data_IF_523708687329
#
_entry.id   IF_523708687329
#
_cell.length_a   1.000
_cell.length_b   1.000
_cell.length_c   1.000
_cell.angle_alpha   90.00
_cell.angle_beta   90.00
_cell.angle_gamma   90.00
#
_symmetry.space_group_name_H-M   'P 1'
#
loop_
_entity.id
_entity.type
_entity.pdbx_description
1 polymer ?
#
# COMPACT_ATOMS: atom_id res chain seq x y z
N UNK A 1 24.35 -5.11 7.68
CA UNK A 1 24.83 -5.28 6.31
C UNK A 1 23.43 -5.11 5.29
N UNK A 2 22.98 -3.13 4.76
CA UNK A 2 22.35 -3.60 3.65
C UNK A 2 22.70 -3.63 2.73
N UNK A 3 21.93 -5.04 2.02
CA UNK A 3 21.45 -5.68 0.96
C UNK A 3 21.10 -4.23 -0.17
N UNK A 4 21.38 -3.92 -0.69
CA UNK A 4 20.07 -3.38 -1.70
C UNK A 4 20.32 -5.04 -2.69
N UNK A 5 18.98 -4.98 -3.12
CA UNK A 5 18.82 -6.27 -3.74
C UNK A 5 17.85 -5.54 -5.24
N UNK A 6 18.71 -4.85 -6.03
CA UNK A 6 17.39 -4.61 -7.29
C UNK A 6 17.44 -6.13 -8.17
N UNK A 7 15.84 -6.34 -7.97
CA UNK A 7 15.38 -6.92 -8.79
C UNK A 7 14.35 -6.25 -10.15
N UNK A 8 14.22 -6.31 -11.01
CA UNK A 8 13.49 -5.86 -12.27
C UNK A 8 12.93 -6.83 -12.88
N UNK A 9 11.11 -6.48 -12.82
CA UNK A 9 10.40 -7.24 -13.60
C UNK A 9 9.28 -6.91 -14.29
N UNK A 10 9.18 -7.28 -15.97
CA UNK A 10 8.92 -6.08 -16.87
C UNK A 10 7.14 -6.55 -16.41
N UNK A 11 6.42 -7.04 -16.74
CA UNK A 11 5.08 -7.59 -16.58
C UNK A 11 4.74 -8.43 -15.30
N UNK A 12 4.55 -8.50 -14.14
CA UNK A 12 4.22 -9.38 -13.40
C UNK A 12 2.17 -9.76 -13.45
N UNK A 13 1.96 -10.63 -13.83
CA UNK A 13 0.65 -11.40 -13.79
C UNK A 13 0.25 -11.14 -12.46
N UNK A 14 0.73 -11.90 -11.25
CA UNK A 14 0.24 -12.13 -10.12
C UNK A 14 1.78 -12.23 -9.34
N UNK A 15 1.49 -11.20 -8.16
CA UNK A 15 2.99 -11.57 -7.34
C UNK A 15 2.37 -11.39 -6.04
N UNK A 16 3.16 -12.11 -5.24
CA UNK A 16 2.35 -12.60 -3.98
C UNK A 16 3.95 -12.16 -2.90
N UNK A 17 3.67 -11.90 -1.76
CA UNK A 17 4.81 -11.80 -0.76
C UNK A 17 4.33 -11.40 0.60
N UNK A 18 5.22 -12.11 0.98
CA UNK A 18 4.57 -12.15 2.76
C UNK A 18 6.07 -10.81 3.40
N UNK A 19 5.99 -10.12 4.44
CA UNK A 19 7.26 -9.67 5.23
C UNK A 19 6.68 -10.08 6.90
N UNK A 20 7.54 -10.34 7.76
CA UNK A 20 7.96 -10.60 9.01
C UNK A 20 8.52 -10.43 9.53
N UNK A 21 8.38 -9.84 11.19
CA UNK A 21 9.61 -9.08 11.54
C UNK A 21 10.58 -8.27 11.55
N UNK A 22 10.20 -7.47 10.60
CA UNK A 22 10.54 -6.21 9.77
C UNK A 22 11.02 -4.83 10.84
N UNK A 23 12.17 -4.39 11.11
CA UNK A 23 12.45 -3.23 11.44
C UNK A 23 12.50 -2.19 10.02
N UNK A 24 12.35 -2.42 9.55
CA UNK A 24 12.50 -1.06 8.48
C UNK A 24 12.35 -1.70 7.00
N UNK A 25 11.59 -1.10 6.48
CA UNK A 25 11.21 -1.64 5.04
C UNK A 25 10.44 -0.04 4.05
N UNK A 26 11.47 -0.37 3.05
CA UNK A 26 11.24 0.61 2.01
C UNK A 26 10.69 -0.15 0.58
N UNK A 27 9.58 0.19 0.37
CA UNK A 27 9.10 -0.59 -1.02
C UNK A 27 8.03 -0.01 -2.00
N UNK A 28 9.41 0.49 -3.61
CA UNK A 28 8.89 1.20 -4.78
C UNK A 28 8.18 0.28 -5.69
N UNK A 29 7.19 0.33 -6.35
CA UNK A 29 6.21 0.10 -7.29
C UNK A 29 6.71 0.91 -8.18
N UNK A 30 7.52 1.30 -9.24
CA UNK A 30 7.73 2.08 -10.12
C UNK A 30 7.41 1.59 -11.35
N UNK A 31 6.89 3.02 -12.40
CA UNK A 31 7.05 2.74 -13.52
C UNK A 31 8.61 3.90 -13.91
N UNK A 32 9.78 3.22 -14.21
CA UNK A 32 11.31 4.00 -14.57
C UNK A 32 10.63 5.06 -15.48
N UNK A 33 11.01 6.42 -14.66
CA UNK A 33 11.35 7.82 -15.37
C UNK A 33 12.42 8.00 -15.68
N UNK A 34 12.96 7.60 -17.16
CA UNK A 34 13.88 8.17 -17.79
C UNK A 34 14.17 7.99 -19.23
N UNK A 35 14.39 9.18 -20.30
CA UNK A 35 14.34 8.91 -21.58
C UNK A 35 14.48 7.90 -22.47
N UNK A 36 13.41 8.49 -23.34
CA UNK A 36 12.78 8.12 -24.62
C UNK A 36 12.37 6.26 -24.59
N UNK A 37 11.46 6.03 -23.76
CA UNK A 37 10.77 4.72 -23.88
C UNK A 37 8.83 4.73 -23.71
N UNK A 38 8.42 4.54 -24.42
CA UNK A 38 7.14 3.92 -24.17
C UNK A 38 6.72 2.77 -23.50
N UNK A 39 6.77 2.56 -22.13
CA UNK A 39 6.46 1.14 -21.61
C UNK A 39 5.59 1.28 -20.24
N UNK A 40 4.62 0.63 -19.80
CA UNK A 40 3.65 0.27 -18.85
C UNK A 40 4.37 -0.79 -17.71
N UNK A 41 4.20 -0.35 -16.88
CA UNK A 41 4.35 -1.47 -15.75
C UNK A 41 2.47 -1.65 -15.29
N UNK A 42 2.03 -2.64 -15.28
CA UNK A 42 0.82 -3.06 -15.04
C UNK A 42 0.79 -4.58 -14.22
N UNK A 43 0.85 -4.42 -12.64
CA UNK A 43 0.70 -5.37 -11.97
C UNK A 43 -0.73 -5.53 -12.87
N UNK A 44 -0.85 -6.92 -13.00
CA UNK A 44 -2.85 -7.50 -12.83
C UNK A 44 -3.46 -7.56 -11.59
N UNK A 45 -2.25 -8.42 -10.27
CA UNK A 45 -2.78 -8.75 -9.33
C UNK A 45 -1.94 -9.20 -8.43
N UNK A 46 -2.11 -8.36 -7.24
CA UNK A 46 -0.59 -7.67 -5.97
C UNK A 46 -1.56 -8.37 -4.59
N UNK A 47 -0.95 -9.24 -4.28
CA UNK A 47 -1.52 -9.80 -3.11
C UNK A 47 -0.09 -9.96 -1.69
N UNK A 48 -0.45 -9.12 -0.85
CA UNK A 48 0.26 -8.54 0.43
C UNK A 48 0.06 -8.51 1.74
N UNK A 49 1.46 -9.22 2.22
CA UNK A 49 0.90 -9.64 4.04
C UNK A 49 2.38 -8.81 4.65
N UNK A 50 1.84 -7.73 5.61
CA UNK A 50 3.42 -7.44 6.42
C UNK A 50 2.76 -7.41 7.79
N UNK A 51 3.72 -8.58 8.50
CA UNK A 51 3.41 -8.86 10.01
C UNK A 51 4.58 -8.14 10.83
N UNK A 52 4.43 -7.84 11.86
CA UNK A 52 5.02 -7.25 12.68
C UNK A 52 6.54 -6.44 12.17
N UNK A 53 5.49 -5.61 11.90
CA UNK A 53 6.49 -3.92 11.60
C UNK A 53 6.94 -3.07 12.33
N UNK A 54 7.58 -1.97 11.85
CA UNK A 54 8.13 -1.35 13.12
C UNK A 54 8.05 0.14 12.22
N UNK A 55 8.22 0.28 10.97
CA UNK A 55 8.28 0.91 10.07
C UNK A 55 8.10 1.12 8.69
N UNK A 56 7.80 1.06 7.70
CA UNK A 56 7.34 0.71 6.56
C UNK A 56 7.14 2.13 5.85
N UNK A 57 7.93 2.58 5.19
CA UNK A 57 6.75 3.19 3.52
C UNK A 57 6.80 2.31 2.34
N UNK A 58 5.72 2.60 1.78
CA UNK A 58 5.16 1.79 0.54
C UNK A 58 4.64 3.05 -0.30
N UNK A 59 4.91 2.97 -1.83
CA UNK A 59 4.35 3.61 -2.68
C UNK A 59 4.16 3.00 -4.03
N UNK A 60 2.92 3.03 -4.40
CA UNK A 60 2.36 2.01 -5.40
C UNK A 60 1.61 3.29 -6.78
N UNK A 61 2.21 2.86 -8.08
CA UNK A 61 2.25 3.62 -9.16
C UNK A 61 0.44 3.18 -10.00
N UNK A 62 0.60 1.88 -10.70
CA UNK A 62 -0.39 1.44 -11.33
C UNK A 62 -0.85 0.18 -10.89
N UNK A 63 -1.91 -0.25 -10.37
CA UNK A 63 -2.38 -1.43 -10.04
C UNK A 63 -3.69 -1.61 -10.32
N UNK A 64 -3.79 -3.07 -11.15
CA UNK A 64 -5.07 -3.18 -11.75
C UNK A 64 -5.87 -3.92 -10.28
N UNK A 65 -5.48 -5.08 -9.81
CA UNK A 65 -6.27 -5.91 -8.79
C UNK A 65 -5.02 -5.88 -7.75
N UNK A 66 -5.43 -5.35 -6.04
CA UNK A 66 -4.38 -5.45 -5.02
C UNK A 66 -5.31 -5.88 -3.48
N UNK A 67 -5.08 -6.74 -3.26
CA UNK A 67 -5.73 -7.01 -1.53
C UNK A 67 -3.92 -7.15 -0.85
N UNK A 68 -4.01 -6.02 0.22
CA UNK A 68 -3.48 -5.85 1.06
C UNK A 68 -3.77 -5.94 2.54
N UNK A 69 -2.40 -6.51 3.38
CA UNK A 69 -3.02 -6.73 4.74
C UNK A 69 -1.75 -6.36 5.90
N UNK A 70 -2.55 -5.90 6.64
CA UNK A 70 -0.92 -5.04 7.46
C UNK A 70 -1.45 -5.83 8.93
N UNK A 71 -0.75 -6.64 9.30
CA UNK A 71 -0.41 -6.83 11.01
C UNK A 71 0.33 -6.59 11.90
N UNK A 72 0.22 -5.61 13.01
CA UNK A 72 0.96 -5.15 13.72
C UNK A 72 1.91 -4.16 13.66
N UNK A 73 1.88 -3.12 12.88
CA UNK A 73 2.39 -1.58 12.34
C UNK A 73 2.24 -1.12 13.46
N UNK A 74 3.84 -0.71 13.83
CA UNK A 74 4.13 1.04 14.21
C UNK A 74 3.77 2.44 13.63
N UNK A 75 5.26 2.10 12.83
CA UNK A 75 4.50 3.56 11.57
C UNK A 75 4.39 2.93 10.45
N UNK A 76 3.61 3.46 9.65
CA UNK A 76 2.72 2.87 7.98
C UNK A 76 2.82 4.71 7.45
N UNK A 77 3.37 5.31 6.43
CA UNK A 77 3.63 5.73 5.34
C UNK A 77 3.14 5.10 3.69
N UNK A 78 1.95 5.35 3.23
CA UNK A 78 2.01 4.86 2.31
C UNK A 78 0.82 5.99 1.10
N UNK A 79 1.61 5.51 -0.04
CA UNK A 79 1.03 6.64 -1.11
C UNK A 79 0.36 6.04 -2.78
N UNK A 80 -0.72 5.60 -3.04
CA UNK A 80 -1.01 5.08 -4.48
C UNK A 80 -1.64 6.34 -4.63
N UNK A 81 -1.09 5.82 -6.52
CA UNK A 81 -1.22 6.90 -7.75
C UNK A 81 -2.52 6.54 -8.12
N UNK A 82 -2.33 5.02 -9.35
CA UNK A 82 -3.19 4.83 -9.98
C UNK A 82 -3.79 3.42 -9.73
N UNK A 83 -5.33 3.08 -8.97
CA UNK A 83 -5.47 1.60 -8.79
C UNK A 83 -7.04 1.59 -9.11
N UNK A 84 -7.37 0.55 -9.83
CA UNK A 84 -8.47 0.15 -10.30
C UNK A 84 -9.22 -0.56 -9.17
N UNK A 85 -9.04 -1.86 -8.62
CA UNK A 85 -9.88 -2.53 -7.86
C UNK A 85 -8.73 -2.87 -5.97
N UNK A 86 -9.24 -2.15 -5.04
CA UNK A 86 -8.35 -2.21 -3.93
C UNK A 86 -8.83 -2.89 -2.80
N UNK A 87 -8.96 -3.89 -2.04
CA UNK A 87 -9.03 -4.41 -0.78
C UNK A 87 -7.45 -4.30 -0.05
N UNK A 88 -8.00 -3.50 1.36
CA UNK A 88 -6.77 -3.47 2.46
C UNK A 88 -7.68 -3.68 3.55
N UNK A 89 -7.16 -4.28 4.66
CA UNK A 89 -6.75 -4.31 6.08
C UNK A 89 -6.07 -4.18 6.99
N UNK A 90 -5.88 -3.23 7.97
CA UNK A 90 -5.57 -2.85 9.16
C UNK A 90 -5.72 -3.44 10.42
N UNK A 91 -4.98 -4.33 10.71
CA UNK A 91 -5.19 -4.74 12.24
C UNK A 91 -5.10 -3.94 13.12
N UNK A 92 -3.35 -3.80 13.43
CA UNK A 92 -2.78 -3.01 14.81
C UNK A 92 -1.94 -2.07 14.01
N UNK A 93 -2.76 -0.58 14.01
CA UNK A 93 -1.63 0.26 13.65
C UNK A 93 -1.66 1.73 14.39
N UNK A 94 -0.20 1.69 14.65
CA UNK A 94 0.05 2.58 15.90
C UNK A 94 -0.12 4.48 15.21
N UNK A 95 0.67 4.52 14.08
CA UNK A 95 1.06 5.70 13.32
C UNK A 95 0.54 5.59 12.24
N UNK A 96 -0.43 6.13 11.15
CA UNK A 96 -0.91 6.26 9.84
C UNK A 96 -0.83 7.11 9.04
N UNK A 97 -0.26 7.28 7.79
CA UNK A 97 -0.53 8.27 6.73
C UNK A 97 -1.11 7.75 5.97
N UNK A 98 -1.89 8.05 4.56
CA UNK A 98 -2.43 7.45 3.51
C UNK A 98 -2.84 8.64 2.78
N UNK A 99 -2.18 8.66 1.78
CA UNK A 99 -2.57 9.39 0.17
C UNK A 99 -2.97 8.75 -0.80
N UNK A 100 -4.24 8.61 -1.40
CA UNK A 100 -4.77 8.40 -2.45
C UNK A 100 -4.91 9.16 -3.58
N UNK A 101 -4.14 8.93 -4.92
CA UNK A 101 -4.49 10.10 -5.99
C UNK A 101 -5.97 9.28 -6.76
N UNK A 102 -5.75 8.17 -7.17
CA UNK A 102 -7.06 7.90 -8.23
C UNK A 102 -7.40 6.70 -8.30
N UNK A 103 -8.50 6.31 -7.41
CA UNK A 103 -9.29 5.06 -7.27
C UNK A 103 -10.37 4.79 -7.81
N UNK A 104 -10.49 3.54 -8.73
CA UNK A 104 -12.28 3.31 -8.88
C UNK A 104 -12.79 2.91 -7.49
N UNK A 105 -12.37 1.23 -7.36
CA UNK A 105 -13.41 0.52 -6.26
C UNK A 105 -12.77 0.58 -5.37
N UNK A 106 -13.07 0.77 -3.70
CA UNK A 106 -11.67 0.91 -2.95
C UNK A 106 -12.85 0.24 -1.77
N UNK A 107 -12.16 -0.58 -1.06
CA UNK A 107 -12.84 -1.36 0.37
C UNK A 107 -11.45 -1.42 1.58
N UNK A 108 -11.78 -0.69 2.22
CA UNK A 108 -10.95 -1.01 3.03
C UNK A 108 -11.55 -0.78 4.65
N UNK A 109 -10.90 -1.90 5.80
CA UNK A 109 -11.22 -2.33 7.28
C UNK A 109 -9.55 -1.99 8.22
N UNK A 110 -10.40 -0.87 8.98
CA UNK A 110 -9.02 -0.80 10.05
C UNK A 110 -9.68 -1.13 11.71
N UNK A 111 -9.46 -2.13 11.84
CA UNK A 111 -9.36 -2.33 13.07
C UNK A 111 -8.83 -1.75 14.42
N UNK A 112 -7.43 -2.14 14.78
CA UNK A 112 -7.54 -1.01 16.09
C UNK A 112 -6.38 -0.12 15.40
N UNK A 113 -6.47 1.17 15.26
CA UNK A 113 -5.93 2.49 14.83
C UNK A 113 -5.77 3.03 15.83
N UNK A 114 -4.38 3.51 16.55
CA UNK A 114 -4.47 4.85 17.31
C UNK A 114 -4.31 6.14 16.28
N UNK A 115 -3.61 6.58 15.58
CA UNK A 115 -3.61 7.66 14.80
C UNK A 115 -3.86 7.26 13.14
N UNK A 116 -4.38 8.12 12.91
CA UNK A 116 -5.26 7.84 11.35
C UNK A 116 -4.89 9.01 10.61
N UNK A 117 -4.44 9.47 9.73
CA UNK A 117 -4.58 10.48 8.31
C UNK A 117 -4.76 9.59 7.02
N UNK A 118 -5.86 10.13 6.59
CA UNK A 118 -6.30 9.84 5.26
C UNK A 118 -6.45 10.95 4.16
N UNK A 119 -5.75 11.27 3.05
CA UNK A 119 -6.20 12.17 2.03
C UNK A 119 -6.14 11.51 0.70
N UNK A 120 -7.41 11.95 -0.02
CA UNK A 120 -7.84 11.26 -1.27
C UNK A 120 -8.28 12.66 -2.45
N UNK A 121 -7.96 11.93 -3.63
CA UNK A 121 -8.16 13.05 -4.33
C UNK A 121 -9.25 12.86 -5.69
N UNK A 122 -9.36 11.81 -5.96
CA UNK A 122 -9.93 11.14 -6.68
C UNK A 122 -10.73 9.76 -6.68
N UNK A 123 -11.59 9.53 -5.86
CA UNK A 123 -12.78 8.29 -5.72
C UNK A 123 -13.84 8.09 -6.55
N UNK A 124 -14.32 7.15 -6.93
CA UNK A 124 -15.61 6.46 -7.36
C UNK A 124 -16.41 5.87 -6.59
N UNK A 125 -15.70 4.64 -6.07
CA UNK A 125 -16.98 3.95 -5.49
C UNK A 125 -16.04 3.22 -3.82
N UNK A 126 -16.54 3.86 -3.15
CA UNK A 126 -15.37 3.33 -1.83
C UNK A 126 -16.40 2.51 -0.68
N UNK A 127 -16.02 1.66 0.06
CA UNK A 127 -16.35 1.00 1.43
C UNK A 127 -15.43 1.19 2.27
N UNK A 128 -15.36 2.04 3.61
CA UNK A 128 -14.75 2.35 4.44
C UNK A 128 -15.55 1.81 6.35
N UNK A 129 -14.43 0.98 6.90
CA UNK A 129 -15.01 0.10 8.20
C UNK A 129 -13.93 0.45 9.19
N UNK A 130 -14.40 1.21 10.02
CA UNK A 130 -13.25 1.12 11.37
C UNK A 130 -14.41 0.71 13.11
N UNK A 131 -13.16 0.00 13.51
CA UNK A 131 -14.05 -0.66 14.72
C UNK A 131 -13.46 0.16 15.89
N UNK A 132 -11.98 0.67 16.12
CA UNK A 132 -11.41 1.00 17.13
C UNK A 132 -10.64 1.99 16.38
N UNK A 133 -10.70 3.34 16.64
CA UNK A 133 -9.81 4.50 16.37
C UNK A 133 -10.31 5.98 17.06
N UNK A 134 -8.60 6.12 17.30
CA UNK A 134 -8.73 6.64 18.41
C UNK A 134 -8.39 8.49 17.94
N UNK A 135 -7.64 8.29 16.93
CA UNK A 135 -7.47 9.65 16.75
C UNK A 135 -8.00 9.95 14.89
N UNK A 136 -8.20 10.53 14.10
CA UNK A 136 -8.69 9.90 12.67
C UNK A 136 -8.95 11.66 12.06
N UNK A 137 -7.83 11.97 11.18
CA UNK A 137 -7.99 12.98 10.17
C UNK A 137 -7.89 12.66 8.70
N UNK A 138 -9.26 13.31 7.94
CA UNK A 138 -9.32 13.14 6.88
C UNK A 138 -9.65 14.95 5.56
#
# INVERSE_FOLDING_TARGET
MCFFLLVEYHIIRNYSVSYSNVFFLLVEYHIIRNYDVIEYHIIRNYDVSYSNVFFLLVEYHIIRNSDVCYSNVFFLLVEYHIIRNYSVSYSNVFFFIIEYHIISNYSVSYSNVFFLLVEYHIISNYSVSYSNVFFFIS
#
